data_IF_604453792190
#
_entry.id   IF_604453792190
#
_cell.length_a   1.000
_cell.length_b   1.000
_cell.length_c   1.000
_cell.angle_alpha   90.00
_cell.angle_beta   90.00
_cell.angle_gamma   90.00
#
_symmetry.space_group_name_H-M   'P 1'
#
loop_
_entity.id
_entity.type
_entity.pdbx_description
1 polymer ?
#
# COMPACT_ATOMS: atom_id res chain seq x y z
N UNK A 1 10.77 4.77 -0.19
CA UNK A 1 9.45 5.07 0.64
C UNK A 1 8.70 5.45 -0.81
N UNK A 2 7.70 5.00 -0.97
CA UNK A 2 6.52 5.46 -1.81
C UNK A 2 5.00 5.79 -0.95
N UNK A 3 4.67 6.98 -1.97
CA UNK A 3 3.16 7.16 -1.24
C UNK A 3 2.08 7.02 -2.33
N UNK A 4 0.94 6.68 -2.44
CA UNK A 4 -0.25 6.42 -2.99
C UNK A 4 -0.88 7.19 -2.84
N UNK A 5 -1.70 8.34 -3.44
CA UNK A 5 -3.03 9.04 -3.00
C UNK A 5 -4.30 8.44 -2.79
N UNK A 6 -4.20 7.95 -4.38
CA UNK A 6 -5.25 7.42 -5.10
C UNK A 6 -4.74 6.10 -5.52
N UNK A 7 -5.88 4.93 -5.22
CA UNK A 7 -5.52 3.53 -5.80
C UNK A 7 -7.34 2.78 -6.44
N UNK A 8 -8.12 3.35 -6.63
CA UNK A 8 -9.56 3.29 -7.11
C UNK A 8 -9.42 2.71 -8.16
N UNK A 9 -8.76 3.21 -8.99
CA UNK A 9 -8.84 2.62 -10.46
C UNK A 9 -7.34 1.90 -10.73
N UNK A 10 -7.42 1.11 -11.74
CA UNK A 10 -5.99 0.72 -12.65
C UNK A 10 -5.84 -1.07 -12.18
N UNK A 11 -5.33 -2.08 -12.86
CA UNK A 11 -4.60 -3.51 -12.79
C UNK A 11 -4.20 -3.68 -11.12
N UNK A 12 -4.78 -4.98 -10.80
CA UNK A 12 -4.07 -5.21 -9.28
C UNK A 12 -2.19 -5.56 -9.82
N UNK A 13 -2.40 -6.24 -11.27
CA UNK A 13 -1.61 -6.81 -11.41
C UNK A 13 -0.14 -6.02 -11.39
N UNK A 14 -1.05 -4.71 -12.12
CA UNK A 14 0.10 -3.88 -12.85
C UNK A 14 0.63 -2.78 -11.24
N UNK A 15 -0.29 -2.86 -10.06
CA UNK A 15 0.02 -2.84 -8.68
C UNK A 15 1.35 -2.69 -8.33
N UNK A 16 1.08 -4.05 -7.94
CA UNK A 16 1.85 -5.43 -7.81
C UNK A 16 3.37 -5.47 -8.62
N UNK A 17 3.68 -5.18 -9.47
CA UNK A 17 4.39 -5.05 -10.90
C UNK A 17 5.25 -3.59 -10.68
N UNK A 18 4.44 -2.51 -9.96
CA UNK A 18 5.33 -1.25 -9.78
C UNK A 18 5.58 -1.17 -8.36
N UNK A 19 5.14 -1.73 -7.95
CA UNK A 19 5.50 -2.19 -6.21
C UNK A 19 6.59 -2.59 -6.31
N UNK A 20 6.88 -4.10 -6.57
CA UNK A 20 8.25 -4.58 -7.17
C UNK A 20 9.52 -4.08 -6.99
N UNK A 21 8.88 -2.88 -8.42
CA UNK A 21 10.37 -2.22 -8.53
C UNK A 21 10.46 -1.26 -8.00
N UNK A 22 9.45 -1.07 -7.08
CA UNK A 22 9.66 0.43 -6.07
C UNK A 22 10.54 -0.05 -4.72
N UNK A 23 10.08 -1.16 -4.07
CA UNK A 23 10.64 -1.58 -3.12
C UNK A 23 11.80 -2.65 -3.18
N UNK A 24 12.28 -1.91 -3.56
CA UNK A 24 13.82 -2.57 -4.44
C UNK A 24 15.11 -2.27 -2.38
N UNK A 25 15.66 -3.48 -1.96
CA UNK A 25 16.60 -2.97 -1.15
C UNK A 25 17.18 -2.03 -1.46
N UNK A 26 17.45 -0.93 -0.30
CA UNK A 26 18.45 0.19 -0.54
C UNK A 26 19.43 0.14 0.42
N UNK A 27 20.97 0.47 -0.75
CA UNK A 27 22.19 0.46 -0.02
C UNK A 27 22.33 0.59 1.74
N UNK A 28 21.54 1.82 1.84
CA UNK A 28 21.32 2.34 3.26
C UNK A 28 20.62 0.68 4.53
N UNK A 29 20.45 -0.15 3.92
CA UNK A 29 19.79 -1.07 4.91
C UNK A 29 18.14 -1.12 4.82
N UNK A 30 18.07 0.11 5.24
CA UNK A 30 16.72 0.75 5.42
C UNK A 30 15.38 -0.26 5.20
N UNK A 31 14.20 -0.61 5.34
CA UNK A 31 13.30 -1.07 4.64
C UNK A 31 12.38 -0.12 3.52
N UNK A 32 12.32 -1.01 2.58
CA UNK A 32 11.29 -0.18 1.69
C UNK A 32 9.54 -0.36 2.29
N UNK A 33 9.54 1.08 2.40
CA UNK A 33 7.85 1.09 2.62
C UNK A 33 6.88 1.48 1.27
N UNK A 34 5.99 0.99 1.37
CA UNK A 34 4.82 1.86 0.52
C UNK A 34 3.61 1.79 1.16
N UNK A 35 2.91 3.65 1.10
CA UNK A 35 1.92 4.02 1.70
C UNK A 35 0.88 4.34 0.73
N UNK A 36 -0.38 3.57 1.14
CA UNK A 36 -1.32 3.77 0.57
C UNK A 36 -2.23 5.05 1.55
N UNK A 37 -3.08 5.86 0.89
CA UNK A 37 -4.04 7.00 1.73
C UNK A 37 -5.35 6.19 1.18
N UNK A 38 -5.81 6.16 2.37
CA UNK A 38 -7.29 5.57 2.37
C UNK A 38 -8.36 6.27 3.11
N UNK A 39 -9.57 7.09 2.18
CA UNK A 39 -10.29 8.27 2.78
C UNK A 39 -11.87 6.68 3.72
N UNK A 40 -11.61 7.30 4.83
CA UNK A 40 -12.75 6.52 5.37
C UNK A 40 -13.95 6.11 4.98
N UNK A 41 -15.03 5.66 5.07
CA UNK A 41 -16.45 5.67 4.93
C UNK A 41 -16.18 6.00 3.21
N UNK A 42 -15.68 5.91 2.62
CA UNK A 42 -16.37 6.41 0.55
C UNK A 42 -15.74 5.02 0.18
N UNK A 43 -15.88 4.27 -0.74
CA UNK A 43 -15.25 3.46 -2.09
C UNK A 43 -14.21 3.20 -1.99
N UNK A 44 -12.74 3.76 -1.32
CA UNK A 44 -11.32 4.00 -1.53
C UNK A 44 -11.02 2.81 -0.42
N UNK A 45 -12.09 2.54 0.68
CA UNK A 45 -11.86 1.26 1.90
C UNK A 45 -12.40 0.31 0.95
N UNK A 46 -13.13 -0.21 0.01
CA UNK A 46 -13.57 -1.24 -0.09
C UNK A 46 -12.32 -1.72 -1.67
N UNK A 47 -11.83 -0.38 -2.08
CA UNK A 47 -10.29 -0.98 -2.77
C UNK A 47 -9.50 -1.11 -2.17
N UNK A 48 -8.73 -0.89 -0.77
CA UNK A 48 -8.08 -0.93 0.17
C UNK A 48 -8.54 -2.65 0.77
N UNK A 49 -9.27 -3.00 0.97
CA UNK A 49 -9.35 -4.60 1.12
C UNK A 49 -9.12 -5.49 0.19
N UNK A 50 -9.50 -5.30 -0.86
CA UNK A 50 -9.43 -6.01 -1.87
C UNK A 50 -8.04 -5.88 -2.36
N UNK A 51 -7.11 -5.02 -2.29
CA UNK A 51 -5.45 -4.60 -2.51
C UNK A 51 -4.89 -5.37 -1.25
N UNK A 52 -5.24 -4.97 0.25
CA UNK A 52 -4.35 -5.99 1.19
C UNK A 52 -4.94 -7.55 1.28
N UNK A 53 -5.81 -7.98 0.16
CA UNK A 53 -5.86 -9.23 0.08
C UNK A 53 -4.83 -10.04 -1.35
N UNK A 54 -4.96 -9.03 -2.07
CA UNK A 54 -4.28 -9.66 -2.99
C UNK A 54 -2.41 -9.47 -2.53
N UNK A 55 -2.42 -8.04 -2.09
CA UNK A 55 -0.87 -7.90 -1.27
C UNK A 55 -0.07 -9.00 -0.96
N UNK A 56 -1.47 -9.52 0.10
CA UNK A 56 -1.20 -10.63 1.22
C UNK A 56 -0.71 -12.12 0.50
N UNK A 57 -1.68 -12.61 -0.57
CA UNK A 57 -1.31 -13.14 -1.20
C UNK A 57 -0.19 -13.34 -1.66
N UNK A 58 0.28 -12.55 -2.44
CA UNK A 58 1.54 -12.04 -3.08
C UNK A 58 2.81 -12.06 -2.19
N UNK A 59 2.60 -12.29 -0.72
CA UNK A 59 3.68 -12.29 0.30
C UNK A 59 4.05 -10.94 1.16
N UNK A 60 3.68 -9.98 0.53
CA UNK A 60 3.92 -8.35 1.07
C UNK A 60 3.37 -8.32 2.54
N UNK A 61 3.76 -7.91 3.30
CA UNK A 61 3.57 -7.53 4.88
C UNK A 61 2.42 -6.38 4.22
N UNK A 62 1.31 -6.19 5.59
CA UNK A 62 0.84 -5.40 5.20
C UNK A 62 0.26 -4.72 6.35
N UNK A 63 -0.39 -3.50 6.68
CA UNK A 63 -0.78 -2.77 7.88
C UNK A 63 -1.33 -2.00 7.75
N UNK A 64 -2.49 -1.56 8.81
CA UNK A 64 -3.43 -1.01 8.35
C UNK A 64 -3.07 0.37 9.62
N UNK A 65 -2.91 1.73 9.26
CA UNK A 65 -2.59 2.71 10.39
C UNK A 65 -4.05 3.35 10.36
N UNK A 66 -4.53 3.67 11.69
CA UNK A 66 -5.02 4.89 11.47
C UNK A 66 -4.59 6.31 11.52
N UNK A 67 -4.98 7.31 10.65
CA UNK A 67 -4.35 8.54 10.93
C UNK A 67 -4.51 9.23 12.28
N UNK A 68 -5.51 9.36 13.05
CA UNK A 68 -5.55 9.97 14.51
C UNK A 68 -4.63 9.14 15.69
N UNK A 69 -3.59 7.86 15.06
CA UNK A 69 -2.76 7.10 15.41
C UNK A 69 -1.54 7.16 15.91
N UNK A 70 -1.16 8.25 14.26
CA UNK A 70 -0.17 8.53 13.95
C UNK A 70 0.49 9.70 14.47
N UNK A 71 -0.47 10.65 15.05
CA UNK A 71 -0.56 11.87 15.46
C UNK A 71 -0.13 12.28 16.85
N UNK A 72 0.09 11.19 17.55
CA UNK A 72 0.18 11.26 19.38
C UNK A 72 1.56 10.56 19.26
#
# INVERSE_FOLDING_TARGET
VAIQVSGSFGSRQEEAQRLGRLLRPKESGLPANFYTLVARDTVDQDFAQNRQRFLAEQGYSYTILDAAALAA
#
